data_IF_390314041457
#
_entry.id   IF_390314041457
#
_cell.length_a   1.000
_cell.length_b   1.000
_cell.length_c   1.000
_cell.angle_alpha   90.00
_cell.angle_beta   90.00
_cell.angle_gamma   90.00
#
_symmetry.space_group_name_H-M   'P 1'
#
loop_
_entity.id
_entity.type
_entity.pdbx_description
1 polymer ?
#
# COMPACT_ATOMS: atom_id res chain seq x y z
N UNK A 1 2.04 40.18 -8.60
CA UNK A 1 2.59 41.71 -8.15
C UNK A 1 3.75 41.20 -7.02
N UNK A 2 4.77 41.54 -7.44
CA UNK A 2 5.80 40.96 -6.72
C UNK A 2 6.02 42.25 -5.81
N UNK A 3 6.12 41.21 -4.30
CA UNK A 3 6.17 42.42 -3.17
C UNK A 3 7.51 42.75 -2.89
N UNK A 4 7.37 43.53 -1.96
CA UNK A 4 8.72 44.59 -1.38
C UNK A 4 8.70 43.91 -0.72
N UNK A 5 10.23 43.10 -0.70
CA UNK A 5 10.91 43.08 0.87
C UNK A 5 11.50 44.74 1.19
N UNK A 6 11.65 44.53 2.83
CA UNK A 6 12.33 45.49 3.06
C UNK A 6 13.73 45.41 3.83
N UNK A 7 14.47 46.12 4.05
CA UNK A 7 15.78 46.09 4.54
C UNK A 7 15.90 46.50 5.80
N UNK A 8 16.93 45.59 6.60
CA UNK A 8 16.85 45.94 7.81
C UNK A 8 18.39 45.83 8.41
N UNK A 9 19.47 46.30 9.30
CA UNK A 9 20.81 46.35 9.57
C UNK A 9 20.30 45.09 10.95
N UNK A 10 20.71 43.57 10.88
CA UNK A 10 20.47 42.80 12.18
C UNK A 10 22.01 42.34 11.97
N UNK A 11 22.87 42.49 13.57
CA UNK A 11 24.70 42.35 13.69
C UNK A 11 24.68 42.88 13.00
N UNK A 12 25.09 44.03 12.25
CA UNK A 12 25.56 44.80 11.22
C UNK A 12 25.61 43.78 9.85
N UNK A 13 25.24 43.35 9.64
CA UNK A 13 24.23 42.62 8.43
C UNK A 13 23.16 42.33 7.93
N UNK A 14 22.75 42.96 6.89
CA UNK A 14 21.82 43.27 5.78
C UNK A 14 20.85 42.58 5.46
N UNK A 15 19.66 42.58 6.22
CA UNK A 15 18.38 41.11 6.40
C UNK A 15 17.55 41.59 5.90
N UNK A 16 17.04 41.13 4.96
CA UNK A 16 15.52 41.47 4.00
C UNK A 16 14.65 40.52 4.24
N UNK A 17 13.39 41.49 5.09
CA UNK A 17 12.26 41.25 5.79
C UNK A 17 10.92 41.00 5.01
N UNK A 18 9.89 40.42 5.34
CA UNK A 18 8.52 40.98 4.68
C UNK A 18 7.68 41.32 5.24
N UNK A 19 7.74 43.06 5.39
CA UNK A 19 6.72 43.43 6.29
C UNK A 19 5.19 42.84 6.62
N UNK A 20 5.11 42.30 5.64
CA UNK A 20 3.16 41.74 5.80
C UNK A 20 3.24 40.73 6.88
N UNK A 21 4.75 39.92 7.52
CA UNK A 21 4.41 39.06 7.58
C UNK A 21 5.62 38.65 9.32
N UNK A 22 6.34 40.14 8.77
CA UNK A 22 7.54 39.80 9.74
C UNK A 22 7.46 41.28 10.44
N UNK A 23 7.70 41.65 11.67
CA UNK A 23 8.09 42.53 12.45
C UNK A 23 9.38 42.98 13.10
N UNK A 24 9.67 43.93 12.87
CA UNK A 24 11.41 44.47 13.74
C UNK A 24 11.20 44.96 15.15
N UNK A 25 11.78 43.73 16.17
CA UNK A 25 11.94 44.35 17.79
C UNK A 25 13.20 43.55 17.90
N UNK A 26 13.94 44.64 18.73
CA UNK A 26 15.06 44.39 20.01
C UNK A 26 16.23 44.17 18.48
N UNK A 27 16.53 44.48 17.35
CA UNK A 27 17.19 44.48 15.94
C UNK A 27 16.88 43.08 15.83
N UNK A 28 15.83 42.16 15.96
CA UNK A 28 15.44 40.93 15.26
C UNK A 28 14.47 40.81 14.70
N UNK A 29 14.26 39.86 13.48
CA UNK A 29 12.89 40.03 12.68
C UNK A 29 12.45 38.85 13.62
N UNK A 30 10.78 38.91 13.94
CA UNK A 30 9.35 38.07 13.97
C UNK A 30 8.55 38.10 13.07
N UNK A 31 8.33 36.93 13.20
CA UNK A 31 6.62 36.18 12.78
C UNK A 31 5.86 37.23 13.77
N UNK A 32 4.65 38.08 12.98
CA UNK A 32 3.71 38.88 12.67
C UNK A 32 2.37 37.64 13.82
N UNK A 33 2.36 36.85 13.28
CA UNK A 33 2.15 35.82 13.79
C UNK A 33 1.87 34.88 15.04
N UNK A 34 2.96 34.50 14.91
CA UNK A 34 3.59 33.22 16.23
C UNK A 34 4.38 34.01 16.90
N UNK A 35 4.82 35.16 16.48
CA UNK A 35 6.02 35.91 17.55
C UNK A 35 7.49 35.32 17.71
N UNK A 36 7.19 34.14 17.32
CA UNK A 36 8.89 33.64 17.09
C UNK A 36 9.99 34.56 16.13
N UNK A 37 11.03 34.43 16.28
CA UNK A 37 12.29 34.95 15.86
C UNK A 37 12.42 33.93 14.34
N UNK A 38 12.64 34.86 13.24
CA UNK A 38 12.68 34.69 11.97
C UNK A 38 14.22 34.50 11.37
N UNK A 39 14.97 35.61 12.03
CA UNK A 39 16.39 35.74 11.43
C UNK A 39 17.31 34.30 12.30
N UNK A 40 17.99 34.52 11.70
CA UNK A 40 18.96 32.98 12.26
C UNK A 40 20.42 33.82 13.00
N UNK A 41 21.43 33.17 12.93
CA UNK A 41 22.58 33.89 13.31
C UNK A 41 23.64 34.33 11.54
N UNK A 42 24.48 35.63 12.07
CA UNK A 42 25.28 35.77 11.35
C UNK A 42 26.30 34.81 10.54
N UNK A 43 26.26 34.43 9.56
CA UNK A 43 27.26 33.34 9.09
C UNK A 43 27.87 33.68 7.82
N UNK A 44 29.22 33.27 7.63
CA UNK A 44 29.61 33.54 6.79
C UNK A 44 29.91 33.06 5.18
N UNK A 45 29.25 33.21 4.29
CA UNK A 45 29.52 32.82 3.16
C UNK A 45 29.82 33.26 1.70
N UNK A 46 31.08 32.82 1.15
CA UNK A 46 31.35 33.33 -0.10
C UNK A 46 32.28 34.64 0.34
N UNK A 47 32.79 34.70 1.43
CA UNK A 47 33.47 36.43 1.96
C UNK A 47 32.55 37.13 1.80
N UNK A 48 31.75 36.73 2.55
CA UNK A 48 30.26 37.84 2.64
C UNK A 48 29.66 37.86 3.87
N UNK A 49 29.10 38.26 4.89
CA UNK A 49 27.84 38.25 6.15
C UNK A 49 26.81 37.98 5.75
N UNK A 50 26.19 36.76 5.81
CA UNK A 50 24.55 37.07 5.57
C UNK A 50 23.86 36.03 6.65
N UNK A 51 22.56 36.55 7.31
CA UNK A 51 21.51 35.93 8.09
C UNK A 51 20.64 35.37 6.79
N UNK A 52 20.69 33.86 7.32
CA UNK A 52 19.73 33.16 6.59
C UNK A 52 18.45 33.45 7.17
N UNK A 53 16.69 33.37 6.76
CA UNK A 53 15.43 32.86 7.39
C UNK A 53 15.60 31.75 8.03
N UNK A 54 14.91 31.81 9.16
CA UNK A 54 14.55 30.19 10.03
C UNK A 54 12.99 30.44 10.01
N UNK A 55 12.69 28.97 9.70
CA UNK A 55 11.28 28.73 9.86
C UNK A 55 10.80 29.24 11.69
N UNK A 56 9.94 29.89 11.63
CA UNK A 56 9.08 29.72 12.70
C UNK A 56 7.66 29.05 12.83
N UNK A 57 7.22 29.13 13.68
CA UNK A 57 5.73 28.15 14.32
C UNK A 57 5.02 27.56 12.94
N UNK A 58 4.75 28.68 12.22
CA UNK A 58 3.41 28.88 11.43
C UNK A 58 3.98 28.08 10.42
N UNK A 59 5.47 28.80 9.78
CA UNK A 59 6.30 27.64 9.17
C UNK A 59 5.73 26.52 9.01
N UNK A 60 6.44 25.79 10.18
CA UNK A 60 6.86 24.59 10.30
C UNK A 60 5.27 23.65 10.45
N UNK A 61 4.29 24.38 10.83
CA UNK A 61 2.85 23.49 10.76
C UNK A 61 2.32 24.00 9.26
N UNK A 62 2.74 25.08 8.60
CA UNK A 62 2.19 24.78 7.16
C UNK A 62 3.10 23.41 6.34
N UNK A 63 4.45 23.46 6.41
CA UNK A 63 5.18 22.45 6.04
C UNK A 63 4.90 21.19 6.86
N UNK A 64 4.67 21.02 7.79
CA UNK A 64 4.08 20.04 8.33
C UNK A 64 2.43 19.18 7.59
N UNK A 65 1.53 19.99 7.49
CA UNK A 65 0.33 19.88 6.79
C UNK A 65 0.70 19.22 5.49
N UNK A 66 1.22 20.69 4.97
CA UNK A 66 1.32 20.03 3.54
C UNK A 66 2.22 18.85 3.30
N UNK A 67 3.18 18.14 4.01
CA UNK A 67 4.15 16.83 4.09
C UNK A 67 2.56 16.00 4.42
N UNK A 68 1.79 16.01 5.37
CA UNK A 68 0.58 15.37 5.51
C UNK A 68 -0.26 15.36 4.64
N UNK A 69 -0.25 15.93 3.56
CA UNK A 69 -1.62 15.95 2.17
C UNK A 69 -1.40 15.49 1.59
N UNK A 70 0.37 15.54 1.23
CA UNK A 70 1.14 15.06 0.37
C UNK A 70 1.35 13.53 0.63
N UNK A 71 1.53 13.08 1.70
CA UNK A 71 1.31 11.81 2.25
C UNK A 71 -0.06 11.29 2.05
N UNK A 72 -0.94 11.74 2.49
CA UNK A 72 -2.66 11.23 2.14
C UNK A 72 -3.08 11.15 0.93
N UNK A 73 -2.30 12.07 -0.28
CA UNK A 73 -3.02 11.90 -1.66
C UNK A 73 -1.92 10.89 -2.31
N UNK A 74 -0.49 10.67 -1.75
CA UNK A 74 -0.21 8.92 -2.03
C UNK A 74 -0.51 7.84 -1.85
N UNK A 75 -1.24 7.62 -0.21
CA UNK A 75 -1.81 6.55 -0.17
C UNK A 75 -3.02 6.56 -1.08
N UNK A 76 -3.95 7.46 -1.19
CA UNK A 76 -5.06 7.12 -1.95
C UNK A 76 -4.37 7.01 -3.69
N UNK A 77 -3.68 7.58 -4.02
CA UNK A 77 -3.14 7.38 -5.17
C UNK A 77 -2.34 5.79 -5.52
N UNK A 78 -2.01 5.15 -4.28
CA UNK A 78 -1.52 3.76 -4.04
C UNK A 78 -2.24 2.58 -3.98
N UNK A 79 -3.81 3.10 -3.35
CA UNK A 79 -4.63 2.24 -2.75
C UNK A 79 -4.91 2.20 -3.92
N UNK A 80 -5.84 3.35 -5.08
CA UNK A 80 -6.13 3.30 -6.18
C UNK A 80 -5.63 2.10 -7.10
N UNK A 81 -4.39 2.19 -7.17
CA UNK A 81 -3.63 1.52 -8.23
C UNK A 81 -3.71 0.30 -7.79
N UNK A 82 -3.64 -0.52 -6.15
CA UNK A 82 -3.29 -1.83 -5.76
C UNK A 82 -5.07 -2.50 -5.93
N UNK A 83 -6.06 -1.85 -5.52
CA UNK A 83 -7.18 -2.49 -5.42
C UNK A 83 -8.45 -2.31 -6.67
N UNK A 84 -8.71 -3.34 -6.70
CA UNK A 84 -9.71 -3.24 -7.96
C UNK A 84 -11.53 -2.72 -7.44
N UNK A 85 -11.76 -3.06 -6.30
CA UNK A 85 -12.87 -2.29 -5.16
C UNK A 85 -12.59 -1.23 -4.40
N UNK A 86 -13.70 -0.78 -4.16
CA UNK A 86 -13.46 0.55 -2.71
C UNK A 86 -13.78 -0.32 -1.41
N UNK A 87 -14.46 -1.73 -1.33
CA UNK A 87 -14.86 -2.63 -0.39
C UNK A 87 -13.46 -2.69 -0.09
N UNK A 88 -12.45 -3.41 -0.79
CA UNK A 88 -10.59 -3.66 -0.46
C UNK A 88 -10.19 -2.86 0.48
N UNK A 89 -10.37 -1.38 0.28
CA UNK A 89 -9.83 -0.28 1.01
C UNK A 89 -10.44 -0.69 2.90
N UNK A 90 -11.42 -1.31 2.86
CA UNK A 90 -11.59 -1.65 4.04
C UNK A 90 -11.37 -2.62 4.98
N UNK A 91 -10.61 -3.34 4.32
CA UNK A 91 -10.08 -4.84 4.70
C UNK A 91 -8.92 -4.45 4.99
N UNK A 92 -9.00 -3.87 6.60
CA UNK A 92 -7.67 -3.83 7.24
C UNK A 92 -7.55 -4.40 8.68
N UNK A 93 -6.18 -4.30 9.27
CA UNK A 93 -6.07 -5.37 10.48
C UNK A 93 -7.17 -5.30 11.85
N UNK A 94 -7.22 -3.67 11.90
CA UNK A 94 -8.18 -3.27 13.03
C UNK A 94 -9.95 -3.50 12.86
N UNK A 95 -10.05 -4.15 11.06
CA UNK A 95 -11.48 -3.93 10.81
C UNK A 95 -11.56 -5.91 10.89
N UNK A 96 -10.87 -6.37 11.59
CA UNK A 96 -11.05 -7.68 11.15
C UNK A 96 -11.43 -8.60 12.28
N UNK A 97 -12.59 -8.88 11.74
CA UNK A 97 -13.64 -9.67 12.77
C UNK A 97 -13.54 -10.88 12.97
N UNK A 98 -12.37 -11.39 12.27
CA UNK A 98 -11.90 -13.09 12.83
C UNK A 98 -11.29 -12.97 14.31
N UNK A 99 -11.60 -14.37 15.05
CA UNK A 99 -10.41 -14.36 16.20
C UNK A 99 -9.24 -14.46 15.62
N UNK A 100 -8.48 -13.49 17.17
CA UNK A 100 -7.32 -13.57 16.83
C UNK A 100 -6.39 -14.68 16.52
N UNK A 101 -5.75 -15.52 16.08
CA UNK A 101 -5.11 -16.55 15.14
C UNK A 101 -3.83 -16.41 14.43
N UNK A 102 -3.38 -17.22 14.56
CA UNK A 102 -2.20 -17.51 14.13
C UNK A 102 -1.80 -16.81 12.71
N UNK A 103 -2.65 -16.92 11.85
CA UNK A 103 -2.80 -16.23 10.21
C UNK A 103 -2.69 -14.59 10.47
N UNK A 104 -3.58 -14.18 11.51
CA UNK A 104 -3.11 -12.68 11.43
C UNK A 104 -2.15 -12.22 12.45
N UNK A 105 -1.38 -13.03 12.95
CA UNK A 105 0.05 -12.34 14.02
C UNK A 105 0.59 -12.54 13.17
N UNK A 106 0.73 -13.47 12.07
CA UNK A 106 1.82 -13.71 11.11
C UNK A 106 1.90 -12.65 10.23
N UNK A 107 0.61 -12.12 9.50
CA UNK A 107 0.39 -11.04 8.66
C UNK A 107 1.14 -9.87 9.01
N UNK A 108 0.31 -9.77 10.80
CA UNK A 108 0.97 -8.43 11.23
C UNK A 108 2.41 -7.96 11.34
N UNK A 109 3.14 -9.24 11.74
CA UNK A 109 4.74 -9.64 11.77
C UNK A 109 5.41 -9.27 10.49
N UNK A 110 4.57 -9.52 9.27
CA UNK A 110 4.78 -9.59 8.03
C UNK A 110 5.23 -8.41 7.64
N UNK A 111 4.27 -7.28 7.78
CA UNK A 111 4.51 -6.11 7.70
C UNK A 111 4.98 -5.26 8.80
N UNK A 112 5.22 -5.85 9.98
CA UNK A 112 6.21 -4.80 10.87
C UNK A 112 7.71 -5.23 10.52
N UNK A 113 7.97 -5.95 10.05
CA UNK A 113 9.49 -7.01 9.56
C UNK A 113 9.62 -6.50 8.13
N UNK A 114 8.76 -5.88 7.29
CA UNK A 114 8.78 -6.09 6.02
C UNK A 114 10.03 -6.04 5.15
N UNK A 115 10.90 -4.85 5.74
CA UNK A 115 12.17 -4.81 4.96
C UNK A 115 13.33 -5.83 5.48
N UNK A 116 13.04 -6.42 6.49
CA UNK A 116 13.90 -8.16 6.34
C UNK A 116 13.08 -8.73 5.44
N UNK A 117 11.44 -8.77 5.25
CA UNK A 117 10.99 -9.92 4.68
C UNK A 117 11.45 -9.85 2.94
N UNK A 118 11.64 -8.60 2.61
CA UNK A 118 12.19 -7.82 1.02
C UNK A 118 13.60 -8.48 1.02
N UNK A 119 14.37 -8.00 2.16
CA UNK A 119 15.92 -8.55 1.98
C UNK A 119 15.97 -9.89 1.58
N UNK A 120 15.39 -10.67 2.22
CA UNK A 120 15.55 -12.52 2.10
C UNK A 120 14.25 -12.78 1.41
N UNK A 121 13.35 -11.91 0.51
CA UNK A 121 13.00 -12.46 -0.41
C UNK A 121 11.88 -13.46 0.16
N UNK A 122 11.15 -12.94 1.44
CA UNK A 122 9.79 -13.84 2.05
C UNK A 122 8.33 -13.52 1.51
N UNK A 123 7.85 -14.13 0.96
CA UNK A 123 6.46 -13.74 0.39
C UNK A 123 5.89 -15.04 1.75
N UNK A 124 4.42 -14.35 1.91
CA UNK A 124 3.43 -15.44 1.73
C UNK A 124 2.40 -16.53 1.34
N UNK A 125 2.11 -17.68 1.46
CA UNK A 125 1.05 -18.48 1.21
C UNK A 125 0.04 -18.56 1.83
N UNK A 126 -1.21 -18.32 1.81
CA UNK A 126 -2.28 -18.41 2.93
C UNK A 126 -2.95 -19.30 1.89
N UNK A 127 -3.51 -20.46 2.76
CA UNK A 127 -4.06 -21.49 1.95
C UNK A 127 -5.11 -22.10 2.97
N UNK A 128 -6.43 -22.50 3.03
CA UNK A 128 -7.43 -22.98 3.42
C UNK A 128 -8.56 -23.11 2.67
N UNK A 129 -9.65 -23.25 3.48
CA UNK A 129 -11.20 -23.37 2.64
C UNK A 129 -11.49 -22.03 2.12
N UNK A 130 -12.41 -22.44 1.64
CA UNK A 130 -13.81 -21.02 0.93
C UNK A 130 -14.33 -20.61 2.39
N UNK A 131 -14.01 -19.11 2.05
CA UNK A 131 -14.98 -18.10 2.93
C UNK A 131 -13.79 -18.25 4.17
N UNK A 132 -12.79 -18.74 4.65
CA UNK A 132 -12.06 -18.39 5.73
C UNK A 132 -11.17 -16.96 5.82
N UNK A 133 -11.17 -16.06 4.89
CA UNK A 133 -10.69 -14.79 5.15
C UNK A 133 -9.32 -14.31 4.43
N UNK A 134 -8.89 -15.29 3.49
CA UNK A 134 -7.24 -15.45 3.00
C UNK A 134 -7.60 -14.19 2.30
N UNK A 135 -8.17 -13.77 1.26
CA UNK A 135 -8.30 -12.96 0.26
C UNK A 135 -8.13 -11.45 1.58
N UNK A 136 -8.82 -11.45 2.22
CA UNK A 136 -8.90 -10.56 3.06
C UNK A 136 -7.82 -10.03 4.32
N UNK A 137 -7.10 -11.15 5.05
CA UNK A 137 -5.58 -11.09 5.47
C UNK A 137 -4.61 -9.97 4.58
N UNK A 138 -4.61 -10.80 2.95
CA UNK A 138 -3.95 -10.73 2.12
C UNK A 138 -3.92 -8.60 1.89
N UNK A 139 -5.09 -8.81 1.81
CA UNK A 139 -5.65 -6.71 1.72
C UNK A 139 -5.35 -6.05 3.46
N UNK A 140 -5.24 -6.64 4.24
CA UNK A 140 -4.89 -6.29 5.30
C UNK A 140 -3.15 -5.28 5.39
N UNK A 141 -2.50 -6.59 4.58
CA UNK A 141 -1.13 -6.80 4.42
C UNK A 141 -0.77 -5.27 3.51
N UNK A 142 -1.84 -5.57 2.04
CA UNK A 142 -1.52 -4.06 1.15
C UNK A 142 -1.54 -2.97 2.29
N UNK A 143 -2.78 -3.56 2.51
CA UNK A 143 -3.67 -1.66 2.98
C UNK A 143 -2.07 -1.38 4.21
N UNK A 144 -1.97 -1.88 5.11
CA UNK A 144 -0.88 -1.44 6.12
C UNK A 144 0.09 -1.21 5.47
N UNK A 145 0.93 -1.70 4.30
CA UNK A 145 2.13 -1.59 3.83
C UNK A 145 1.91 -0.26 2.59
N UNK A 146 0.71 0.00 2.37
CA UNK A 146 0.46 1.38 2.44
C UNK A 146 0.48 2.45 2.99
N UNK A 147 -0.25 2.14 3.79
CA UNK A 147 -0.52 3.43 4.65
C UNK A 147 0.57 3.59 6.04
N UNK A 148 1.69 2.62 6.07
CA UNK A 148 2.28 2.80 7.56
C UNK A 148 3.79 3.17 6.39
N UNK A 149 3.96 2.99 5.58
CA UNK A 149 5.24 2.79 4.78
C UNK A 149 5.42 3.72 3.19
N UNK A 150 3.80 4.06 2.46
CA UNK A 150 3.89 4.00 1.36
C UNK A 150 4.49 3.50 0.08
N UNK A 151 4.16 1.48 0.38
CA UNK A 151 5.02 1.12 -0.40
C UNK A 151 3.88 0.39 -1.43
N UNK A 152 4.01 0.59 -2.78
CA UNK A 152 3.67 0.22 -4.03
C UNK A 152 3.25 -1.12 -3.75
N UNK A 153 1.89 -1.83 -3.46
CA UNK A 153 1.48 -3.12 -3.58
C UNK A 153 0.25 -3.13 -4.75
N UNK A 154 0.11 -4.54 -5.43
CA UNK A 154 -0.88 -4.96 -6.23
C UNK A 154 -1.77 -5.82 -6.14
N UNK A 155 -2.46 -6.08 -6.09
CA UNK A 155 -3.16 -7.37 -5.94
C UNK A 155 -4.65 -7.67 -6.97
N UNK A 156 -4.35 -9.23 -7.46
CA UNK A 156 -4.57 -9.32 -8.68
C UNK A 156 -4.84 -10.60 -8.66
N UNK A 157 -6.15 -11.59 -9.03
CA UNK A 157 -6.46 -12.66 -9.69
C UNK A 157 -5.76 -12.91 -10.92
N UNK A 158 -5.60 -14.01 -11.51
CA UNK A 158 -5.11 -14.49 -12.46
C UNK A 158 -6.37 -14.09 -13.75
N UNK A 159 -7.50 -14.90 -13.20
CA UNK A 159 -8.33 -14.16 -14.34
C UNK A 159 -8.63 -12.70 -14.80
N UNK A 160 -8.50 -11.56 -13.58
CA UNK A 160 -8.36 -9.92 -13.87
C UNK A 160 -6.86 -10.15 -14.54
N UNK A 161 -6.12 -10.81 -14.46
CA UNK A 161 -4.53 -10.90 -15.10
C UNK A 161 -4.52 -11.11 -16.96
N UNK A 162 -5.37 -12.30 -16.94
CA UNK A 162 -5.56 -12.89 -18.58
C UNK A 162 -6.70 -11.83 -19.09
N UNK A 163 -7.36 -11.14 -18.57
CA UNK A 163 -8.56 -10.48 -19.09
C UNK A 163 -8.07 -8.83 -19.61
N UNK A 164 -7.05 -8.24 -18.73
CA UNK A 164 -6.63 -7.14 -18.92
C UNK A 164 -5.29 -7.26 -20.04
N UNK A 165 -4.78 -8.09 -20.07
CA UNK A 165 -4.02 -9.04 -21.33
C UNK A 165 -4.16 -9.13 -22.64
N UNK A 166 -5.55 -9.71 -22.65
CA UNK A 166 -6.36 -9.60 -23.88
C UNK A 166 -7.31 -8.61 -24.23
N UNK A 167 -7.73 -7.48 -23.34
CA UNK A 167 -8.23 -6.42 -23.52
C UNK A 167 -7.09 -5.62 -24.23
N UNK A 168 -5.99 -5.68 -23.74
CA UNK A 168 -5.03 -4.77 -24.41
C UNK A 168 -4.32 -4.64 -26.01
N UNK A 169 -4.79 -3.78 -26.47
CA UNK A 169 -4.38 -3.61 -28.32
C UNK A 169 -3.12 -3.22 -29.03
N UNK A 170 -2.35 -4.10 -29.29
CA UNK A 170 -0.89 -3.95 -29.61
C UNK A 170 -0.11 -4.77 -28.28
N UNK A 171 0.71 -5.49 -28.79
CA UNK A 171 2.24 -6.14 -28.02
C UNK A 171 2.57 -5.51 -26.74
N UNK A 172 3.03 -3.83 -27.15
CA UNK A 172 3.54 -2.77 -26.65
C UNK A 172 2.71 -2.37 -25.47
N UNK A 173 1.44 -2.74 -25.08
CA UNK A 173 0.56 -2.55 -23.70
C UNK A 173 0.46 -3.42 -22.71
N UNK A 174 0.64 -4.84 -23.34
CA UNK A 174 0.69 -6.54 -22.25
C UNK A 174 2.12 -6.35 -21.97
N UNK A 175 3.27 -5.75 -22.38
CA UNK A 175 4.75 -6.43 -22.04
C UNK A 175 4.82 -5.38 -21.21
N UNK A 176 3.95 -3.66 -21.11
CA UNK A 176 4.30 -3.22 -19.86
C UNK A 176 2.93 -3.51 -18.93
N UNK A 177 2.28 -3.90 -18.58
CA UNK A 177 1.22 -4.48 -18.04
C UNK A 177 2.11 -5.67 -17.02
N UNK A 178 2.92 -6.60 -17.49
CA UNK A 178 3.63 -7.99 -17.20
C UNK A 178 4.44 -7.03 -16.05
N UNK A 179 5.19 -6.04 -16.39
CA UNK A 179 6.70 -5.82 -16.19
C UNK A 179 5.85 -4.68 -15.03
N UNK A 180 4.75 -4.34 -14.96
CA UNK A 180 3.98 -3.37 -13.78
C UNK A 180 3.55 -4.37 -12.97
N UNK A 181 3.20 -5.59 -12.80
CA UNK A 181 3.18 -6.79 -12.60
C UNK A 181 4.62 -7.01 -11.47
N UNK A 182 5.69 -7.38 -11.99
CA UNK A 182 6.73 -7.94 -11.74
C UNK A 182 7.77 -6.99 -10.96
N UNK A 183 7.82 -5.63 -11.04
CA UNK A 183 8.46 -4.57 -10.58
C UNK A 183 7.59 -4.01 -9.39
N UNK A 184 6.46 -4.09 -9.43
CA UNK A 184 5.91 -3.58 -7.76
C UNK A 184 6.47 -4.34 -6.98
N UNK A 185 6.73 -3.80 -5.84
CA UNK A 185 7.32 -4.03 -4.41
C UNK A 185 6.63 -5.37 -4.05
N UNK A 186 5.76 -5.41 -3.50
CA UNK A 186 4.86 -6.65 -3.59
C UNK A 186 3.59 -6.75 -4.21
N UNK A 187 3.84 -7.71 -4.97
CA UNK A 187 2.40 -8.68 -5.81
C UNK A 187 1.47 -9.75 -4.39
N UNK A 188 0.30 -9.38 -5.20
CA UNK A 188 -0.44 -10.19 -4.39
C UNK A 188 -1.12 -10.95 -5.72
N UNK A 189 -1.06 -12.43 -5.58
CA UNK A 189 -1.61 -13.10 -6.43
C UNK A 189 -3.00 -13.72 -5.89
N UNK A 190 -4.06 -13.37 -6.14
CA UNK A 190 -5.26 -13.58 -5.31
C UNK A 190 -6.34 -14.77 -5.69
N UNK A 191 -6.38 -15.87 -5.11
CA UNK A 191 -6.81 -17.24 -5.69
C UNK A 191 -6.33 -17.54 -6.76
N UNK A 192 -5.13 -18.17 -6.45
CA UNK A 192 -4.45 -19.48 -6.84
C UNK A 192 -5.12 -20.80 -7.17
N UNK A 193 -4.78 -21.58 -8.79
CA UNK A 193 -5.36 -22.52 -8.68
C UNK A 193 -6.98 -22.34 -9.30
N UNK A 194 -7.60 -21.49 -9.54
CA UNK A 194 -9.17 -21.00 -10.25
C UNK A 194 -9.00 -20.64 -11.44
N UNK A 195 -8.08 -20.48 -11.95
CA UNK A 195 -7.68 -20.41 -13.48
C UNK A 195 -7.84 -20.75 -14.44
N UNK A 196 -8.51 -20.69 -15.85
CA UNK A 196 -8.76 -21.52 -16.45
C UNK A 196 -7.66 -22.04 -17.07
N UNK A 197 -7.84 -23.33 -17.40
CA UNK A 197 -6.72 -24.25 -17.87
C UNK A 197 -6.57 -24.81 -19.05
N UNK A 198 -6.25 -22.99 -19.56
CA UNK A 198 -5.93 -22.96 -21.49
C UNK A 198 -4.07 -23.15 -20.97
N UNK A 199 -3.69 -23.31 -22.14
CA UNK A 199 -1.69 -23.24 -21.78
C UNK A 199 -1.01 -21.74 -21.68
N UNK A 200 -1.54 -21.22 -22.37
CA UNK A 200 -1.45 -19.39 -22.34
C UNK A 200 -1.76 -18.40 -20.97
N UNK A 201 -3.11 -19.29 -20.11
CA UNK A 201 -2.90 -18.69 -18.78
C UNK A 201 -1.99 -19.45 -17.81
N UNK A 202 -1.49 -20.75 -17.61
CA UNK A 202 -0.67 -20.88 -17.52
C UNK A 202 0.74 -20.45 -17.83
N UNK A 203 1.30 -20.00 -18.98
CA UNK A 203 2.83 -19.68 -19.44
C UNK A 203 2.40 -18.34 -18.60
N UNK A 204 1.67 -17.35 -18.48
CA UNK A 204 1.82 -16.06 -18.23
C UNK A 204 1.71 -16.39 -16.22
N UNK A 205 0.88 -17.05 -15.75
CA UNK A 205 0.99 -17.50 -14.25
C UNK A 205 2.75 -17.93 -14.30
N UNK A 206 3.38 -18.41 -15.44
CA UNK A 206 4.77 -19.07 -15.19
C UNK A 206 5.35 -18.06 -15.25
N UNK A 207 5.30 -16.76 -16.52
CA UNK A 207 6.33 -15.65 -16.72
C UNK A 207 6.05 -14.90 -15.23
N UNK A 208 4.96 -14.63 -14.60
CA UNK A 208 4.99 -13.74 -14.02
C UNK A 208 5.73 -13.95 -12.59
N UNK A 209 5.36 -15.15 -12.29
CA UNK A 209 6.37 -15.91 -10.92
C UNK A 209 7.82 -15.87 -10.96
N UNK A 210 8.25 -16.84 -12.14
CA UNK A 210 9.45 -16.77 -12.36
C UNK A 210 10.38 -15.53 -12.43
N UNK A 211 9.58 -14.43 -13.13
CA UNK A 211 10.12 -12.95 -13.10
C UNK A 211 10.76 -12.47 -11.74
N UNK A 212 9.14 -12.62 -10.62
CA UNK A 212 9.41 -12.10 -9.93
C UNK A 212 10.17 -13.16 -8.29
N UNK A 213 10.34 -14.18 -8.76
CA UNK A 213 11.24 -14.90 -8.01
C UNK A 213 12.80 -14.46 -8.60
N UNK A 214 13.23 -14.51 -9.88
CA UNK A 214 14.59 -13.89 -10.64
C UNK A 214 15.02 -12.61 -9.99
N UNK A 215 13.86 -11.76 -9.57
CA UNK A 215 14.08 -10.38 -9.32
C UNK A 215 14.32 -10.28 -7.89
N UNK A 216 13.69 -11.29 -6.50
CA UNK A 216 14.08 -10.82 -5.52
C UNK A 216 12.70 -10.40 -5.05
N UNK A 217 11.81 -10.30 -5.51
CA UNK A 217 10.49 -9.52 -5.28
C UNK A 217 9.43 -10.17 -4.14
N UNK A 218 9.23 -9.62 -2.80
CA UNK A 218 8.32 -10.84 -2.32
C UNK A 218 6.95 -10.92 -2.79
N UNK A 219 6.52 -12.72 -2.82
CA UNK A 219 4.84 -11.94 -3.73
C UNK A 219 4.41 -12.52 -2.53
N UNK A 220 2.68 -12.58 -2.40
CA UNK A 220 1.94 -13.26 -1.74
C UNK A 220 0.82 -13.70 -2.44
N UNK A 221 0.49 -15.03 -2.00
CA UNK A 221 -0.14 -16.08 -2.59
C UNK A 221 -1.74 -16.23 -1.84
N UNK A 222 -2.89 -16.61 -2.05
CA UNK A 222 -3.64 -17.02 -1.60
C UNK A 222 -4.54 -17.87 -2.76
N UNK A 223 -5.16 -19.34 -1.94
CA UNK A 223 -5.52 -19.86 -2.50
C UNK A 223 -6.43 -21.14 -1.67
N UNK A 224 -7.48 -22.32 -2.65
CA UNK A 224 -8.22 -22.69 -1.52
C UNK A 224 -7.47 -24.30 -1.82
N UNK A 225 -6.49 -24.65 -2.70
CA UNK A 225 -5.54 -25.83 -2.66
C UNK A 225 -5.06 -26.22 -1.40
N UNK A 226 -5.08 -27.29 -0.65
CA UNK A 226 -4.65 -27.52 0.26
C UNK A 226 -3.14 -27.90 0.07
N UNK A 227 -2.15 -27.51 1.17
CA UNK A 227 -0.65 -27.67 0.66
C UNK A 227 0.08 -29.09 0.32
N UNK A 228 -0.61 -30.13 0.55
CA UNK A 228 -0.62 -31.28 -0.15
C UNK A 228 -0.26 -31.00 -1.48
N UNK A 229 -1.34 -30.63 -2.34
CA UNK A 229 -1.99 -30.63 -3.05
C UNK A 229 -0.79 -30.23 -4.69
N UNK A 230 -0.24 -28.76 -3.64
CA UNK A 230 0.61 -27.87 -4.15
C UNK A 230 2.40 -28.66 -3.92
N UNK A 231 2.94 -28.94 -2.79
CA UNK A 231 3.91 -30.17 -2.84
C UNK A 231 3.65 -30.82 -3.79
N UNK A 232 2.91 -32.02 -3.45
CA UNK A 232 2.71 -32.85 -4.59
C UNK A 232 2.38 -32.65 -5.87
N UNK A 233 2.09 -31.49 -6.56
CA UNK A 233 1.20 -31.61 -7.87
C UNK A 233 1.92 -32.44 -8.89
N UNK A 234 1.02 -32.69 -9.81
CA UNK A 234 1.22 -34.10 -10.46
C UNK A 234 0.48 -33.66 -11.86
N UNK A 235 -0.42 -32.81 -11.61
CA UNK A 235 -1.23 -31.86 -12.83
C UNK A 235 -0.15 -31.88 -14.42
N UNK A 236 0.48 -31.04 -14.08
CA UNK A 236 1.41 -30.53 -15.81
C UNK A 236 2.75 -29.90 -14.58
N UNK A 237 3.46 -30.20 -16.02
CA UNK A 237 5.10 -29.60 -15.46
C UNK A 237 5.26 -28.22 -15.15
N UNK A 238 4.12 -27.44 -15.98
CA UNK A 238 4.21 -26.02 -15.64
C UNK A 238 3.89 -25.58 -13.92
N UNK A 239 3.01 -26.05 -13.50
CA UNK A 239 1.99 -26.00 -12.57
C UNK A 239 3.35 -26.74 -11.48
N UNK A 240 4.18 -28.04 -11.50
CA UNK A 240 5.29 -27.99 -11.03
C UNK A 240 6.04 -27.24 -10.37
N UNK A 241 6.47 -26.41 -11.84
CA UNK A 241 7.98 -25.19 -11.73
C UNK A 241 7.07 -23.90 -10.86
N UNK A 242 6.18 -23.80 -11.42
CA UNK A 242 5.65 -22.58 -10.40
C UNK A 242 5.53 -23.09 -8.69
N UNK A 243 4.29 -24.01 -8.61
CA UNK A 243 4.44 -24.57 -7.18
C UNK A 243 5.80 -24.69 -6.54
N UNK A 244 6.70 -25.11 -7.03
CA UNK A 244 8.61 -25.15 -6.38
C UNK A 244 9.36 -23.82 -6.44
N UNK A 245 8.85 -22.73 -7.34
CA UNK A 245 8.92 -21.54 -6.72
C UNK A 245 8.26 -20.91 -6.08
N UNK A 246 7.32 -21.01 -5.55
CA UNK A 246 6.23 -20.45 -4.24
C UNK A 246 6.73 -20.93 -3.13
N UNK A 247 6.89 -22.16 -3.46
CA UNK A 247 7.56 -23.29 -1.90
C UNK A 247 8.75 -22.38 -1.37
N UNK A 248 9.28 -22.57 -1.97
CA UNK A 248 10.72 -21.48 -1.71
C UNK A 248 10.75 -20.39 -1.39
N UNK A 249 9.87 -19.18 -2.05
CA UNK A 249 9.64 -18.21 -1.55
C UNK A 249 8.77 -17.91 -0.37
N UNK A 250 8.25 -18.81 -0.05
CA UNK A 250 7.07 -18.51 0.69
C UNK A 250 6.68 -19.06 2.15
N UNK A 251 6.60 -18.62 3.03
CA UNK A 251 6.17 -19.46 4.38
C UNK A 251 4.31 -19.53 3.96
N UNK A 252 4.14 -21.00 3.96
CA UNK A 252 2.82 -21.91 3.99
C UNK A 252 2.24 -20.94 5.45
N UNK A 253 1.06 -20.52 5.26
CA UNK A 253 0.21 -20.37 6.54
C UNK A 253 -1.35 -20.61 6.53
N UNK A 254 -1.36 -21.67 7.22
CA UNK A 254 -2.90 -22.15 6.84
C UNK A 254 -4.19 -20.73 7.56
N UNK A 255 -4.96 -20.86 6.79
CA UNK A 255 -6.09 -19.68 7.65
C UNK A 255 -7.13 -20.82 7.91
N UNK A 256 -7.38 -20.74 9.37
CA UNK A 256 -8.45 -20.98 9.55
C UNK A 256 -9.90 -20.95 10.02
N UNK A 257 -10.84 -20.72 9.92
CA UNK A 257 -11.99 -20.06 10.28
C UNK A 257 -13.61 -20.77 9.46
N UNK A 258 -14.64 -20.16 9.91
CA UNK A 258 -15.79 -20.38 9.76
C UNK A 258 -15.75 -19.64 8.55
N UNK A 259 -16.76 -20.09 7.36
CA UNK A 259 -16.97 -19.11 5.96
C UNK A 259 -17.54 -17.57 6.77
N UNK A 260 -16.82 -17.04 6.94
CA UNK A 260 -17.03 -15.47 7.13
C UNK A 260 -18.43 -14.81 6.37
N UNK A 261 -17.90 -14.86 5.27
CA UNK A 261 -20.16 -14.90 3.64
C UNK A 261 -20.84 -15.26 4.92
N UNK A 262 -21.02 -16.38 5.44
CA UNK A 262 -22.24 -17.11 5.43
C UNK A 262 -22.66 -16.52 7.16
N UNK A 263 -21.76 -16.05 8.03
CA UNK A 263 -22.14 -15.06 8.92
C UNK A 263 -22.45 -13.97 8.79
N UNK A 264 -22.06 -13.10 7.29
CA UNK A 264 -22.21 -11.76 6.56
C UNK A 264 -24.02 -12.08 6.35
N UNK A 265 -24.12 -13.30 5.62
CA UNK A 265 -25.50 -13.94 4.92
C UNK A 265 -26.39 -13.65 6.10
N UNK A 266 -25.95 -14.89 6.90
CA UNK A 266 -27.00 -14.88 8.31
C UNK A 266 -27.60 -13.58 9.18
N UNK A 267 -26.47 -12.39 9.69
CA UNK A 267 -26.66 -11.18 9.79
C UNK A 267 -27.77 -9.89 8.90
N UNK A 268 -27.31 -10.59 7.88
CA UNK A 268 -28.19 -9.81 6.63
C UNK A 268 -29.68 -9.73 6.44
N UNK A 269 -29.85 -11.64 6.82
CA UNK A 269 -31.16 -11.97 6.14
C UNK A 269 -31.69 -11.89 7.82
N UNK A 270 -31.29 -11.85 8.98
CA UNK A 270 -31.81 -11.37 10.36
C UNK A 270 -32.35 -10.06 10.24
N UNK A 271 -31.71 -8.87 9.98
CA UNK A 271 -31.77 -7.55 9.81
C UNK A 271 -32.98 -7.17 8.48
N UNK A 272 -32.84 -7.93 7.53
CA UNK A 272 -33.91 -7.24 6.86
C UNK A 272 -35.03 -8.83 6.31
N UNK A 273 -35.36 -9.53 6.98
CA UNK A 273 -36.35 -10.95 6.85
C UNK A 273 -37.39 -10.22 6.71
N UNK A 274 -37.93 -9.19 8.09
CA UNK A 274 -39.25 -8.63 8.55
C UNK A 274 -39.30 -7.92 7.26
N UNK A 275 -38.74 -6.79 7.18
CA UNK A 275 -38.59 -5.75 6.41
C UNK A 275 -38.92 -6.06 5.02
N UNK A 276 -38.45 -7.20 4.68
CA UNK A 276 -38.85 -7.76 2.44
C UNK A 276 -39.82 -8.54 3.02
N UNK A 277 -40.49 -9.45 4.13
CA UNK A 277 -41.62 -9.97 4.05
C UNK A 277 -43.04 -8.93 4.37
N UNK A 278 -42.91 -7.73 4.95
CA UNK A 278 -43.71 -7.02 5.50
C UNK A 278 -44.09 -5.59 4.26
N UNK A 279 -42.69 -5.81 3.56
CA UNK A 279 -43.49 -4.71 2.43
C UNK A 279 -42.65 -3.61 2.45
N UNK A 280 -41.73 -3.09 3.77
CA UNK A 280 -41.44 -1.78 4.14
C UNK A 280 -42.08 -0.42 4.51
N UNK A 281 -42.09 0.12 5.31
CA UNK A 281 -42.92 1.28 5.58
C UNK A 281 -41.83 2.22 4.70
N UNK A 282 -42.68 2.82 3.38
CA UNK A 282 -41.69 3.69 2.70
C UNK A 282 -42.11 4.84 3.65
N UNK A 283 -40.95 5.21 4.72
CA UNK A 283 -40.81 6.76 4.24
C UNK A 283 -39.93 7.47 3.75
#
# INVERSE_FOLDING_TARGET
>A
MIKELEKVMIEDVEYSFNPEKEYIKDGHAYCKVCHERKDGKALEFFGKQMIFKTACKCDRDREAKEKERQKQLEIERLKSICFTSIIQWSYTFENYQGKENQSLIIAKNFVKDYELMKKENIGLLFYGTVGSGKTYLACSIANALIEQYQISVKIRNFSQIINELQKGGFDIDKNAYIESLVNTSVLILDDLGIERDTSYAKEQVYNIVNNRYLKHKPTIFTTNLSYSQIENCTESVEYQRIYSRIIEMCIPVMVLGEDYRKVIQEEKLKRNKERLLTGGERT
#
